data_IF_069541398159
#
_entry.id   IF_069541398159
#
_cell.length_a   1.000
_cell.length_b   1.000
_cell.length_c   1.000
_cell.angle_alpha   90.00
_cell.angle_beta   90.00
_cell.angle_gamma   90.00
#
_symmetry.space_group_name_H-M   'P 1'
#
loop_
_entity.id
_entity.type
_entity.pdbx_description
1 polymer ?
#
# COMPACT_ATOMS: atom_id res chain seq x y z
N UNK A 1 -16.82 16.91 19.99
CA UNK A 1 -15.71 18.01 19.98
C UNK A 1 -14.39 17.42 18.88
N UNK A 2 -14.62 17.75 17.50
CA UNK A 2 -13.90 17.26 16.72
C UNK A 2 -12.97 18.26 16.27
N UNK A 3 -11.78 18.62 16.68
CA UNK A 3 -10.82 19.90 16.49
C UNK A 3 -9.39 19.25 15.87
N UNK A 4 -8.73 18.18 16.13
CA UNK A 4 -7.38 17.85 15.66
C UNK A 4 -7.76 17.33 14.37
N UNK A 5 -8.77 17.02 13.64
CA UNK A 5 -8.01 16.82 12.36
C UNK A 5 -7.87 15.38 11.91
N UNK A 6 -7.46 14.50 13.87
CA UNK A 6 -7.31 13.08 13.43
C UNK A 6 -8.20 11.93 12.93
N UNK A 7 -8.84 12.15 12.10
CA UNK A 7 -10.24 11.61 11.25
C UNK A 7 -10.27 11.59 9.30
N UNK A 8 -9.43 12.57 9.28
CA UNK A 8 -9.79 12.82 7.43
C UNK A 8 -9.12 11.74 6.61
N UNK A 9 -9.13 10.20 7.31
CA UNK A 9 -8.62 8.76 7.47
C UNK A 9 -10.06 8.25 7.05
N UNK A 10 -10.72 8.65 7.71
CA UNK A 10 -11.77 7.63 8.28
C UNK A 10 -13.05 7.50 6.94
N UNK A 11 -13.28 6.62 6.31
CA UNK A 11 -13.79 6.78 5.04
C UNK A 11 -15.50 6.82 5.36
N UNK A 12 -15.99 6.65 6.66
CA UNK A 12 -17.80 6.43 7.03
C UNK A 12 -18.31 8.00 6.80
N UNK A 13 -17.27 9.16 7.40
CA UNK A 13 -17.84 10.35 6.48
C UNK A 13 -18.46 11.16 5.07
N UNK A 14 -17.31 10.05 4.62
CA UNK A 14 -17.18 10.75 2.84
C UNK A 14 -17.47 9.41 2.02
N UNK A 15 -17.01 8.36 2.46
CA UNK A 15 -17.60 7.63 1.27
C UNK A 15 -18.99 7.14 0.48
N UNK A 16 -19.59 7.88 1.03
CA UNK A 16 -20.68 8.10 0.38
C UNK A 16 -21.10 9.53 -1.09
N UNK A 17 -19.92 9.54 -1.14
CA UNK A 17 -19.54 10.92 -1.87
C UNK A 17 -18.32 10.72 -2.61
N UNK A 18 -17.94 9.14 -2.78
CA UNK A 18 -16.51 8.55 -3.59
C UNK A 18 -16.40 9.21 -4.93
N UNK A 19 -17.06 8.58 -5.99
CA UNK A 19 -17.20 9.65 -6.93
C UNK A 19 -17.33 10.52 -7.07
N UNK A 20 -17.94 11.81 -6.40
CA UNK A 20 -17.52 13.50 -6.54
C UNK A 20 -15.88 14.07 -5.82
N UNK A 21 -15.61 12.98 -4.92
CA UNK A 21 -14.19 12.80 -4.29
C UNK A 21 -13.17 12.75 -5.74
N UNK A 22 -13.15 11.37 -6.25
CA UNK A 22 -12.40 11.29 -7.74
C UNK A 22 -12.75 12.18 -9.06
N UNK A 23 -13.81 12.40 -8.68
CA UNK A 23 -14.01 13.79 -9.68
C UNK A 23 -13.18 15.05 -9.43
N UNK A 24 -13.46 15.40 -8.30
CA UNK A 24 -12.68 16.18 -7.88
C UNK A 24 -11.39 16.45 -7.83
N UNK A 25 -10.70 14.97 -7.44
CA UNK A 25 -8.78 14.83 -7.22
C UNK A 25 -8.78 14.71 -8.51
N UNK A 26 -8.92 15.69 -9.10
CA UNK A 26 -7.93 15.92 -10.39
C UNK A 26 -6.53 16.34 -10.56
N UNK A 27 -5.85 15.47 -10.71
CA UNK A 27 -4.39 15.58 -11.12
C UNK A 27 -4.28 17.03 -11.92
N UNK A 28 -2.63 18.10 -11.50
CA UNK A 28 -2.42 18.60 -12.81
C UNK A 28 -1.69 17.75 -14.22
N UNK A 29 -1.36 18.59 -14.98
CA UNK A 29 -0.85 18.11 -16.23
C UNK A 29 0.65 17.52 -15.89
N UNK A 30 1.01 18.26 -15.16
CA UNK A 30 2.84 17.99 -14.92
C UNK A 30 2.90 16.82 -13.83
N UNK A 31 2.00 16.95 -13.17
CA UNK A 31 2.07 15.68 -12.36
C UNK A 31 1.99 14.08 -12.99
N UNK A 32 0.64 14.28 -13.62
CA UNK A 32 0.63 13.48 -14.77
C UNK A 32 1.24 13.04 -15.55
N UNK A 33 2.06 14.11 -16.60
CA UNK A 33 3.28 14.10 -16.99
C UNK A 33 4.43 12.91 -16.77
N UNK A 34 4.94 13.67 -15.33
CA UNK A 34 5.75 13.24 -14.81
C UNK A 34 5.98 11.76 -14.21
N UNK A 35 4.49 11.46 -13.82
CA UNK A 35 4.06 9.89 -13.45
C UNK A 35 4.35 8.97 -14.52
N UNK A 36 3.76 9.50 -15.93
CA UNK A 36 3.84 8.51 -17.44
C UNK A 36 5.44 8.43 -17.48
N UNK A 37 6.34 9.70 -17.55
CA UNK A 37 7.60 9.59 -17.50
C UNK A 37 8.43 8.67 -16.53
N UNK A 38 8.18 8.37 -15.89
CA UNK A 38 8.53 7.89 -14.55
C UNK A 38 8.43 6.44 -14.70
N UNK A 39 7.18 5.99 -15.34
CA UNK A 39 6.88 4.52 -15.64
C UNK A 39 7.62 4.31 -17.35
N UNK A 40 7.20 5.05 -17.93
CA UNK A 40 8.34 4.69 -19.03
C UNK A 40 9.76 4.09 -19.40
N UNK A 41 10.55 5.11 -18.17
CA UNK A 41 11.61 5.39 -17.94
C UNK A 41 11.88 3.97 -17.34
N UNK A 42 11.48 3.37 -15.91
CA UNK A 42 11.59 2.38 -15.37
C UNK A 42 10.77 1.16 -15.29
N UNK A 43 9.74 1.15 -15.41
CA UNK A 43 8.80 0.10 -15.30
C UNK A 43 8.22 -0.80 -17.23
N UNK A 44 8.46 0.44 -18.03
CA UNK A 44 7.55 -0.32 -18.75
C UNK A 44 7.86 -1.32 -19.58
N UNK A 45 9.12 -1.93 -19.73
CA UNK A 45 9.18 -3.23 -20.27
C UNK A 45 8.90 -4.50 -19.07
N UNK A 46 8.48 -4.05 -17.90
CA UNK A 46 7.87 -5.22 -16.93
C UNK A 46 6.89 -5.04 -16.98
N UNK A 47 6.22 -6.35 -17.64
CA UNK A 47 5.05 -6.93 -17.43
C UNK A 47 3.88 -7.17 -16.49
N UNK A 48 4.47 -7.62 -15.57
CA UNK A 48 4.29 -8.81 -14.26
C UNK A 48 3.50 -7.64 -13.74
N UNK A 49 2.44 -8.63 -12.53
CA UNK A 49 1.82 -8.29 -11.44
C UNK A 49 2.21 -7.34 -10.66
N UNK A 50 1.53 -5.61 -10.33
CA UNK A 50 2.58 -4.61 -9.75
C UNK A 50 2.21 -4.95 -8.15
N UNK A 51 2.78 -5.02 -7.63
CA UNK A 51 2.59 -5.03 -6.18
C UNK A 51 3.27 -3.88 -5.48
N UNK A 52 1.83 -3.00 -5.07
CA UNK A 52 2.58 -1.85 -4.45
C UNK A 52 2.46 -1.53 -3.07
N UNK A 53 4.02 -1.28 -2.01
CA UNK A 53 3.51 -1.55 -0.85
C UNK A 53 4.03 0.04 -0.50
N UNK A 54 2.73 0.37 0.57
CA UNK A 54 3.33 1.53 1.42
C UNK A 54 3.87 1.67 2.95
N UNK A 55 5.13 2.21 3.10
CA UNK A 55 5.65 1.64 4.21
C UNK A 55 5.50 2.63 5.13
N UNK A 56 5.58 3.04 6.42
CA UNK A 56 5.62 4.51 7.32
C UNK A 56 6.47 3.85 8.42
N UNK A 57 7.61 4.33 8.53
CA UNK A 57 8.71 3.97 9.82
C UNK A 57 9.45 5.40 10.41
N UNK A 58 9.56 5.11 11.45
CA UNK A 58 10.47 6.54 12.51
C UNK A 58 9.05 7.17 13.18
N UNK A 59 7.96 8.07 12.78
CA UNK A 59 7.60 8.80 13.42
C UNK A 59 6.18 8.13 13.90
N UNK A 60 6.16 6.80 12.73
CA UNK A 60 5.00 5.84 13.55
C UNK A 60 5.32 4.86 14.90
N UNK A 61 6.38 4.71 15.23
CA UNK A 61 6.91 3.50 16.32
C UNK A 61 6.12 4.16 17.18
N UNK A 62 5.17 2.67 17.54
CA UNK A 62 4.24 3.07 19.12
C UNK A 62 2.79 3.33 18.41
N UNK A 63 3.20 3.74 17.01
CA UNK A 63 1.34 4.27 16.90
C UNK A 63 1.22 3.47 15.61
N UNK A 64 1.04 2.37 14.99
CA UNK A 64 0.78 0.87 14.48
C UNK A 64 2.09 1.23 12.85
N UNK A 65 3.70 1.67 13.16
CA UNK A 65 4.41 1.49 12.27
C UNK A 65 4.48 0.23 11.36
N UNK A 66 5.01 0.16 10.55
CA UNK A 66 5.73 -0.72 9.38
C UNK A 66 6.69 -1.57 10.01
N UNK A 67 6.33 -2.99 10.26
CA UNK A 67 7.33 -3.99 10.85
C UNK A 67 7.88 -4.85 9.43
N UNK A 68 9.37 -5.24 9.13
CA UNK A 68 9.30 -5.63 8.05
C UNK A 68 9.05 -6.99 7.69
N UNK A 69 9.52 -7.81 8.83
CA UNK A 69 8.37 -9.12 8.88
C UNK A 69 6.96 -9.08 8.55
N UNK A 70 6.21 -7.98 8.71
CA UNK A 70 4.71 -8.02 8.72
C UNK A 70 4.40 -7.75 6.97
N UNK A 71 5.51 -6.81 6.94
CA UNK A 71 5.73 -6.50 5.26
C UNK A 71 6.06 -7.84 4.56
N UNK A 72 6.31 -8.28 4.61
CA UNK A 72 6.97 -9.71 4.30
C UNK A 72 6.15 -10.66 4.08
N UNK A 73 5.60 -11.15 5.29
CA UNK A 73 4.41 -12.25 5.05
C UNK A 73 2.88 -11.38 4.64
N UNK A 74 2.87 -10.85 4.50
CA UNK A 74 1.86 -9.74 3.38
C UNK A 74 1.56 -9.74 1.89
N UNK A 75 3.39 -9.72 1.68
CA UNK A 75 3.32 -9.60 0.28
C UNK A 75 3.35 -10.87 -0.42
N UNK A 76 3.86 -12.00 0.58
CA UNK A 76 3.50 -13.56 0.08
C UNK A 76 1.97 -14.21 0.07
N UNK A 77 1.60 -13.60 1.31
CA UNK A 77 -0.15 -13.50 1.35
C UNK A 77 -0.76 -13.07 0.03
N UNK A 78 -0.37 -12.06 -0.19
CA UNK A 78 -1.12 -11.37 -1.63
C UNK A 78 -0.94 -12.06 -2.95
N UNK A 79 0.60 -12.26 -3.01
CA UNK A 79 1.05 -13.02 -3.95
C UNK A 79 0.11 -14.67 -4.26
N UNK A 80 0.21 -15.23 -3.25
CA UNK A 80 -0.62 -16.70 -3.15
C UNK A 80 -2.02 -16.33 -3.11
N UNK A 81 -2.66 -15.12 -2.70
CA UNK A 81 -4.54 -15.00 -3.05
C UNK A 81 -4.36 -14.67 -4.73
N UNK A 82 -3.66 -14.18 -4.89
CA UNK A 82 -3.36 -13.73 -6.85
C UNK A 82 -3.79 -14.50 -7.76
N UNK A 83 -2.38 -15.89 -6.98
CA UNK A 83 -2.06 -17.00 -7.73
C UNK A 83 -3.08 -18.13 -8.01
N UNK A 84 -3.83 -18.24 -6.71
CA UNK A 84 -4.99 -18.88 -6.32
C UNK A 84 -6.20 -18.40 -6.83
N UNK A 85 -6.62 -17.36 -7.33
CA UNK A 85 -7.87 -16.25 -7.77
C UNK A 85 -7.56 -16.25 -8.92
N UNK A 86 -6.43 -15.84 -9.84
CA UNK A 86 -6.09 -15.83 -11.16
C UNK A 86 -5.74 -16.74 -11.95
N UNK A 87 -5.71 -17.81 -11.73
CA UNK A 87 -5.73 -19.04 -12.56
C UNK A 87 -4.36 -19.02 -13.69
N UNK A 88 -3.03 -18.93 -13.57
CA UNK A 88 -1.82 -19.09 -14.56
C UNK A 88 -1.82 -17.92 -15.35
N UNK A 89 -2.56 -16.74 -15.50
CA UNK A 89 -2.64 -15.48 -16.57
C UNK A 89 -1.22 -14.24 -15.84
N UNK A 90 -0.54 -14.39 -14.62
CA UNK A 90 0.14 -13.71 -14.21
C UNK A 90 1.42 -13.89 -14.77
N UNK A 91 2.08 -12.99 -15.62
CA UNK A 91 4.28 -13.33 -15.51
C UNK A 91 4.98 -12.73 -14.81
N UNK A 92 4.52 -13.32 -13.93
CA UNK A 92 5.22 -13.36 -12.39
C UNK A 92 4.69 -12.00 -11.87
N UNK A 93 5.55 -11.54 -10.82
CA UNK A 93 5.16 -10.69 -9.85
C UNK A 93 6.34 -9.46 -9.55
N UNK A 94 6.21 -7.96 -9.73
CA UNK A 94 6.99 -7.01 -9.19
C UNK A 94 6.43 -6.24 -8.26
N UNK A 95 7.58 -5.60 -7.11
CA UNK A 95 6.98 -4.71 -6.16
C UNK A 95 7.54 -3.53 -6.14
N UNK A 96 6.45 -2.72 -5.61
CA UNK A 96 6.84 -1.33 -5.79
C UNK A 96 6.70 -1.09 -4.19
N UNK A 97 8.17 0.13 -3.46
CA UNK A 97 7.67 0.26 -2.06
C UNK A 97 7.99 1.95 -2.52
N UNK A 98 6.74 2.67 -1.94
CA UNK A 98 6.05 3.74 -1.70
C UNK A 98 6.34 3.65 0.43
N UNK A 99 7.92 4.65 0.34
CA UNK A 99 8.32 4.76 1.93
C UNK A 99 9.30 5.66 1.94
N UNK A 100 9.60 6.19 3.07
CA UNK A 100 10.79 7.16 3.00
C UNK A 100 11.98 7.15 3.79
N UNK A 101 12.14 5.40 4.61
CA UNK A 101 13.15 4.98 5.15
C UNK A 101 13.63 3.78 4.35
N UNK A 102 14.60 4.15 3.90
CA UNK A 102 15.70 3.49 3.08
C UNK A 102 16.52 2.61 3.60
N UNK A 103 16.87 2.69 4.96
CA UNK A 103 17.80 1.59 5.83
C UNK A 103 16.37 0.97 6.65
N UNK A 104 14.93 0.95 6.56
CA UNK A 104 14.08 0.38 6.88
C UNK A 104 13.81 -0.38 5.50
N UNK A 105 13.68 -0.01 4.52
CA UNK A 105 13.48 -0.70 3.11
C UNK A 105 14.50 -2.00 2.72
N UNK A 106 15.51 -1.53 3.13
CA UNK A 106 17.04 -2.00 3.00
C UNK A 106 16.39 -3.73 3.93
N UNK A 107 16.04 -3.93 5.32
CA UNK A 107 15.80 -5.32 6.00
C UNK A 107 15.20 -6.03 5.58
N UNK A 108 13.91 -5.59 4.75
CA UNK A 108 13.09 -6.28 3.71
C UNK A 108 13.91 -7.34 3.07
N UNK A 109 13.64 -8.33 3.68
CA UNK A 109 14.61 -9.52 3.05
C UNK A 109 13.82 -10.66 1.72
N UNK A 110 12.55 -10.19 1.32
CA UNK A 110 11.18 -10.85 -0.03
C UNK A 110 12.26 -10.48 -0.52
N UNK A 111 13.18 -9.75 -1.07
CA UNK A 111 14.22 -9.09 -2.18
C UNK A 111 15.16 -10.36 -2.55
N UNK A 112 15.27 -11.66 -1.62
CA UNK A 112 16.26 -12.83 -2.50
C UNK A 112 15.59 -13.78 -2.67
N UNK A 113 14.26 -13.50 -3.13
CA UNK A 113 13.73 -14.63 -3.83
C UNK A 113 13.74 -14.59 -5.06
N UNK A 114 13.87 -15.87 -6.08
CA UNK A 114 14.09 -15.89 -7.27
C UNK A 114 12.69 -15.82 -7.77
N UNK A 115 11.69 -15.64 -6.68
CA UNK A 115 10.00 -15.47 -7.15
C UNK A 115 9.45 -14.21 -7.61
N UNK A 116 10.54 -12.96 -7.05
CA UNK A 116 9.84 -11.33 -8.09
C UNK A 116 10.94 -11.66 -9.37
N UNK A 117 9.96 -10.29 -10.11
CA UNK A 117 10.64 -10.20 -11.50
C UNK A 117 11.58 -8.97 -11.02
N UNK A 118 11.24 -8.14 -10.80
CA UNK A 118 11.80 -6.78 -9.87
C UNK A 118 11.46 -6.19 -8.84
N UNK A 119 12.04 -5.08 -8.09
CA UNK A 119 11.69 -4.56 -7.02
C UNK A 119 12.25 -3.05 -6.88
N UNK A 120 11.31 -2.21 -6.78
CA UNK A 120 11.69 -0.61 -7.40
C UNK A 120 11.34 0.21 -5.69
N UNK A 121 12.02 0.50 -5.60
CA UNK A 121 12.11 1.60 -4.73
C UNK A 121 12.07 3.37 -4.84
N UNK A 122 11.20 3.72 -4.67
CA UNK A 122 10.37 5.24 -5.22
C UNK A 122 11.24 6.29 -4.21
N UNK A 123 11.74 5.77 -2.85
CA UNK A 123 12.58 6.26 -1.97
C UNK A 123 13.97 7.00 -2.83
N UNK A 124 14.74 6.32 -3.80
CA UNK A 124 15.48 6.54 -4.35
C UNK A 124 15.81 7.49 -5.70
N UNK A 125 14.34 7.66 -6.19
CA UNK A 125 13.93 8.72 -7.18
C UNK A 125 13.53 9.50 -6.85
N UNK A 126 13.47 10.06 -5.54
CA UNK A 126 12.53 10.99 -4.64
C UNK A 126 11.56 11.83 -5.75
N UNK A 127 10.39 11.12 -6.26
CA UNK A 127 9.38 11.06 -6.39
C UNK A 127 8.36 12.60 -5.70
N UNK A 128 7.76 13.55 -6.32
CA UNK A 128 6.71 13.78 -5.20
C UNK A 128 5.49 13.19 -5.16
N UNK A 129 4.79 13.56 -4.11
CA UNK A 129 4.01 13.06 -3.80
C UNK A 129 2.42 12.73 -4.45
N UNK A 130 2.37 14.17 -4.77
CA UNK A 130 1.16 13.78 -6.18
C UNK A 130 1.39 12.80 -7.39
N UNK A 131 2.77 12.44 -8.03
CA UNK A 131 3.21 12.04 -8.64
C UNK A 131 2.99 10.58 -8.37
N UNK A 132 3.33 10.23 -6.74
CA UNK A 132 3.41 9.11 -6.36
C UNK A 132 1.37 9.09 -6.05
N UNK A 133 1.24 9.10 -5.81
CA UNK A 133 -0.74 8.77 -5.99
C UNK A 133 -0.87 8.77 -6.86
N UNK A 134 -1.06 9.58 -8.27
CA UNK A 134 -0.68 9.40 -9.58
C UNK A 134 -0.23 7.89 -10.04
N UNK A 135 0.76 7.91 -9.66
CA UNK A 135 1.42 6.62 -10.72
C UNK A 135 0.67 5.15 -10.00
N UNK A 136 0.71 5.42 -8.35
CA UNK A 136 0.02 4.38 -8.04
C UNK A 136 -2.00 4.04 -8.37
N UNK A 137 -2.20 4.93 -8.54
CA UNK A 137 -3.80 4.85 -9.57
C UNK A 137 -3.72 4.49 -10.89
N UNK A 138 -2.94 4.81 -11.70
CA UNK A 138 -2.44 4.15 -12.85
C UNK A 138 -2.06 2.77 -13.33
N UNK A 139 -0.60 2.72 -12.20
CA UNK A 139 -0.01 1.70 -12.80
C UNK A 139 0.54 0.22 -11.40
N UNK A 140 -0.50 0.34 -10.02
CA UNK A 140 -0.52 -0.92 -9.52
C UNK A 140 -1.70 -1.51 -9.89
N UNK A 141 -1.46 -3.05 -10.02
CA UNK A 141 -2.65 -3.78 -9.65
C UNK A 141 -3.09 -4.35 -8.16
N UNK A 142 -2.29 -4.22 -7.47
CA UNK A 142 -3.14 -4.64 -6.00
C UNK A 142 -2.20 -3.36 -5.17
N UNK A 143 -2.57 -3.21 -4.38
CA UNK A 143 -1.99 -2.46 -2.87
C UNK A 143 -1.32 -2.53 -1.54
N UNK A 144 -1.03 -2.29 -0.90
CA UNK A 144 -0.69 -2.87 0.26
C UNK A 144 -0.41 -1.64 1.80
N UNK A 145 -1.28 -1.35 2.54
CA UNK A 145 -0.91 -0.60 3.53
C UNK A 145 -0.91 -1.74 4.54
N UNK A 146 0.63 -0.76 4.91
CA UNK A 146 1.14 -1.57 6.08
C UNK A 146 1.03 -0.73 7.44
N UNK A 147 0.81 0.76 7.31
CA UNK A 147 0.59 1.36 8.42
C UNK A 147 -0.80 2.34 8.13
N UNK A 148 -2.01 2.01 8.83
CA UNK A 148 -3.01 2.30 8.29
C UNK A 148 -3.55 3.59 9.03
N UNK A 149 -3.12 4.14 10.04
CA UNK A 149 -3.21 5.41 10.16
C UNK A 149 -2.30 6.52 9.15
N UNK A 150 -1.83 6.07 8.06
CA UNK A 150 -0.86 7.14 7.43
C UNK A 150 -2.46 7.79 6.28
N UNK A 151 -2.16 8.74 6.50
CA UNK A 151 -3.33 9.37 5.24
C UNK A 151 -3.31 9.48 4.05
N UNK A 152 -1.69 9.60 4.01
CA UNK A 152 -0.97 9.41 3.00
C UNK A 152 -1.53 8.14 2.08
N UNK A 153 -1.60 6.79 2.98
CA UNK A 153 -1.35 5.39 2.58
C UNK A 153 -3.09 5.06 2.01
N UNK A 154 -3.47 5.93 3.07
CA UNK A 154 -5.14 5.81 2.72
C UNK A 154 -5.76 6.65 1.49
N UNK A 155 -4.98 7.53 1.32
CA UNK A 155 -5.35 8.08 0.04
C UNK A 155 -5.43 7.62 -1.28
N UNK A 156 -3.75 7.17 -1.18
CA UNK A 156 -3.13 6.54 -2.48
C UNK A 156 -4.17 5.38 -2.61
N UNK A 157 -4.65 4.54 -1.64
CA UNK A 157 -5.74 3.32 -2.25
C UNK A 157 -7.07 3.95 -2.62
N UNK A 158 -7.60 4.94 -1.61
CA UNK A 158 -9.21 5.28 -1.66
C UNK A 158 -8.69 6.06 -3.44
N UNK A 159 -8.00 6.78 -3.86
CA UNK A 159 -8.22 7.26 -5.34
C UNK A 159 -7.80 5.90 -6.13
N UNK A 160 -7.71 4.79 -6.03
CA UNK A 160 -7.13 4.01 -7.05
C UNK A 160 -8.73 3.80 -7.20
N UNK A 161 -8.79 3.13 -8.54
CA UNK A 161 -10.19 2.35 -9.07
C UNK A 161 -10.61 1.04 -8.88
N UNK A 162 -12.06 0.79 -8.68
CA UNK A 162 -12.74 -0.25 -8.12
C UNK A 162 -12.60 -1.38 -8.34
N UNK A 163 -11.55 -1.80 -9.60
CA UNK A 163 -11.39 -3.23 -9.67
C UNK A 163 -9.89 -3.84 -9.07
N UNK A 164 -9.23 -2.77 -8.25
CA UNK A 164 -7.85 -2.74 -7.66
C UNK A 164 -8.00 -3.66 -6.41
N UNK A 165 -7.12 -4.48 -6.09
CA UNK A 165 -7.30 -5.17 -5.25
C UNK A 165 -6.72 -4.19 -3.88
N UNK A 166 -6.64 -3.87 -2.71
CA UNK A 166 -6.10 -2.94 -1.80
C UNK A 166 -6.03 -3.95 -0.45
N UNK A 167 -5.01 -4.12 -0.30
CA UNK A 167 -5.11 -4.93 1.62
C UNK A 167 -4.05 -4.23 2.33
N UNK A 168 -4.82 -4.16 3.50
CA UNK A 168 -4.12 -3.48 4.88
C UNK A 168 -3.43 -4.69 5.60
N UNK A 169 -2.73 -4.62 6.46
CA UNK A 169 -2.21 -4.82 7.67
C UNK A 169 -3.35 -4.31 8.90
N UNK A 170 -4.32 -5.24 9.55
CA UNK A 170 -5.16 -4.76 10.32
C UNK A 170 -4.39 -5.12 11.72
N UNK A 171 -4.05 -3.82 12.45
CA UNK A 171 -4.08 -3.58 13.54
C UNK A 171 -4.74 -2.79 14.61
N UNK A 172 -4.40 -2.81 15.71
CA UNK A 172 -5.29 -2.46 16.96
C UNK A 172 -4.22 -1.40 17.50
N UNK A 173 -4.39 -0.21 17.81
CA UNK A 173 -3.42 0.85 18.55
C UNK A 173 -4.68 1.88 19.07
N UNK A 174 -4.05 1.96 20.23
CA UNK A 174 -4.38 2.96 21.60
C UNK A 174 -3.95 4.31 21.32
N UNK A 175 -4.69 5.35 20.85
CA UNK A 175 -4.20 6.70 20.84
C UNK A 175 -4.98 7.56 22.17
N UNK A 176 -4.50 8.36 22.68
CA UNK A 176 -5.06 8.73 23.77
C UNK A 176 -5.97 8.44 24.86
N UNK A 177 -5.94 7.40 24.92
CA UNK A 177 -6.99 5.82 25.35
C UNK A 177 -8.03 5.68 24.82
N UNK A 178 -8.08 6.10 23.34
CA UNK A 178 -9.15 5.20 22.44
C UNK A 178 -8.49 4.35 21.43
N UNK A 179 -9.28 3.37 21.93
CA UNK A 179 -8.83 1.88 20.75
C UNK A 179 -9.26 1.95 19.52
N UNK A 180 -8.45 1.72 18.50
CA UNK A 180 -8.57 2.36 17.39
C UNK A 180 -8.55 0.76 16.65
N UNK A 181 -9.56 0.31 15.39
CA UNK A 181 -9.48 -0.98 14.48
C UNK A 181 -9.04 -0.61 13.46
N UNK A 182 -7.91 -0.87 12.50
CA UNK A 182 -8.21 -0.75 11.49
C UNK A 182 -9.07 -1.28 10.20
N UNK A 183 -9.91 -2.17 10.59
CA UNK A 183 -11.07 -2.94 9.89
C UNK A 183 -12.14 -1.81 9.98
N UNK A 184 -12.37 -1.07 10.94
CA UNK A 184 -13.29 0.67 11.32
C UNK A 184 -12.93 1.44 10.90
N UNK A 185 -12.32 1.68 10.84
CA UNK A 185 -11.22 2.97 10.12
C UNK A 185 -11.15 2.97 8.78
N UNK A 186 -10.99 1.98 7.91
CA UNK A 186 -10.85 2.00 6.48
C UNK A 186 -12.08 1.26 5.98
N UNK A 187 -11.97 1.46 4.38
CA UNK A 187 -13.16 0.86 3.87
C UNK A 187 -13.34 -0.38 3.42
N UNK A 188 -14.68 -0.63 3.66
CA UNK A 188 -14.88 -2.18 4.27
C UNK A 188 -14.84 -3.30 2.92
N UNK A 189 -14.65 -2.69 1.34
CA UNK A 189 -14.45 -3.25 0.48
C UNK A 189 -12.81 -3.60 0.53
N UNK A 190 -11.81 -2.93 1.10
CA UNK A 190 -10.71 -3.46 1.38
C UNK A 190 -10.13 -4.78 2.25
N UNK A 191 -8.96 -5.43 2.01
CA UNK A 191 -8.95 -6.67 2.26
C UNK A 191 -7.84 -6.84 3.64
N UNK A 192 -8.51 -7.28 4.86
CA UNK A 192 -7.53 -7.29 5.65
C UNK A 192 -6.72 -8.44 5.57
N UNK A 193 -5.09 -8.28 6.08
CA UNK A 193 -4.55 -9.38 6.62
C UNK A 193 -4.41 -9.46 8.02
N UNK A 194 -5.03 -10.08 8.57
CA UNK A 194 -4.83 -10.79 10.31
C UNK A 194 -3.26 -10.69 10.72
N UNK A 195 -2.92 -10.54 11.29
CA UNK A 195 -2.16 -10.59 12.48
C UNK A 195 -1.35 -11.85 12.73
N UNK A 196 -2.59 -12.86 13.17
CA UNK A 196 -2.05 -13.80 13.10
C UNK A 196 -1.71 -14.52 12.10
N UNK A 197 -2.23 -14.59 10.82
CA UNK A 197 -2.03 -15.20 9.36
C UNK A 197 -0.22 -14.75 8.91
N UNK A 198 -0.07 -13.64 9.73
CA UNK A 198 1.60 -13.52 9.22
C UNK A 198 2.73 -13.95 10.07
N UNK A 199 2.30 -14.14 11.69
CA UNK A 199 2.79 -15.35 12.24
C UNK A 199 2.75 -17.02 12.11
N UNK A 200 1.40 -17.43 11.39
CA UNK A 200 1.19 -18.67 10.66
C UNK A 200 2.57 -18.71 9.60
N UNK A 201 2.90 -18.04 9.09
CA UNK A 201 3.58 -17.82 7.73
C UNK A 201 4.91 -17.94 8.30
N UNK A 202 5.56 -17.02 9.02
CA UNK A 202 6.95 -17.27 9.55
C UNK A 202 7.07 -18.77 10.48
N UNK A 203 6.18 -19.42 10.90
CA UNK A 203 6.59 -20.59 11.34
C UNK A 203 6.67 -21.47 10.11
N UNK A 204 5.83 -21.44 9.04
CA UNK A 204 6.11 -22.43 8.12
C UNK A 204 7.52 -22.10 7.33
N UNK A 205 8.37 -21.28 7.58
CA UNK A 205 9.43 -21.20 6.85
C UNK A 205 10.55 -21.70 7.55
N UNK A 206 10.75 -22.12 8.79
CA UNK A 206 11.40 -22.91 9.39
C UNK A 206 11.06 -24.20 9.80
#
# INVERSE_FOLDING_TARGET
MLTMGIHFENYKYFHHKRELILELFCFGSEVKKNAVETYNRIIMDDISHKICVHTRFGDFVGLGESLTFQVEAAIEIIRQNITKNFEKSVNGFSIIFFGTDQKFLRYIKVINSEVYNKIYYFSEINLQRGVELYFAQQYCNTFLITAFLSSYSFWMGYLMPTDRLIYYIRKHVYILGYHIDAKEALPPDWIPIEEPWLFDHLIKQY
#
